data_IF_163342308257
#
_entry.id   IF_163342308257
#
_cell.length_a   1.000
_cell.length_b   1.000
_cell.length_c   1.000
_cell.angle_alpha   90.00
_cell.angle_beta   90.00
_cell.angle_gamma   90.00
#
_symmetry.space_group_name_H-M   'P 1'
#
loop_
_entity.id
_entity.type
_entity.pdbx_description
1 polymer ?
#
# COMPACT_ATOMS: atom_id res chain seq x y z
N UNK A 1 -5.16 0.61 -18.66
CA UNK A 1 -5.55 -0.51 -18.69
C UNK A 1 -3.69 -1.80 -19.11
N UNK A 2 -2.94 -1.07 -19.83
CA UNK A 2 -1.42 -1.58 -19.75
C UNK A 2 -0.86 -1.06 -18.42
N UNK A 3 -0.82 -0.09 -17.65
CA UNK A 3 -0.55 0.13 -16.29
C UNK A 3 -0.75 -1.23 -15.20
N UNK A 4 -2.00 -1.13 -15.37
CA UNK A 4 -2.92 -2.18 -14.30
C UNK A 4 -2.16 -3.41 -14.55
N UNK A 5 -1.85 -3.92 -16.46
CA UNK A 5 -0.91 -5.21 -16.02
C UNK A 5 0.33 -5.84 -15.37
N UNK A 6 1.02 -4.56 -15.24
CA UNK A 6 1.68 -5.07 -14.44
C UNK A 6 1.89 -5.07 -13.22
N UNK A 7 0.76 -5.32 -12.36
CA UNK A 7 0.43 -5.75 -11.15
C UNK A 7 0.42 -7.59 -10.97
N UNK A 8 -0.15 -8.31 -11.74
CA UNK A 8 0.06 -9.38 -11.43
C UNK A 8 1.31 -10.02 -11.94
N UNK A 9 2.70 -9.16 -12.69
CA UNK A 9 3.99 -9.54 -13.07
C UNK A 9 4.32 -8.89 -11.85
N UNK A 10 4.17 -8.11 -11.01
CA UNK A 10 4.81 -7.71 -9.73
C UNK A 10 4.34 -8.85 -9.00
N UNK A 11 3.45 -9.32 -8.28
CA UNK A 11 2.91 -10.44 -7.87
C UNK A 11 3.40 -11.37 -8.44
N UNK A 12 3.58 -11.94 -9.29
CA UNK A 12 4.36 -13.29 -9.70
C UNK A 12 5.95 -13.08 -9.66
N UNK A 13 6.87 -11.98 -9.90
CA UNK A 13 7.80 -11.70 -9.04
C UNK A 13 7.72 -12.00 -7.82
N UNK A 14 7.15 -11.50 -6.71
CA UNK A 14 7.10 -11.32 -5.17
C UNK A 14 6.80 -12.90 -4.77
N UNK A 15 6.04 -14.02 -5.67
CA UNK A 15 5.92 -15.39 -5.27
C UNK A 15 7.42 -16.04 -5.67
N UNK A 16 7.50 -15.99 -6.97
CA UNK A 16 9.10 -16.22 -7.21
C UNK A 16 10.20 -15.93 -6.22
N UNK A 17 10.08 -14.94 -5.49
CA UNK A 17 11.09 -14.63 -4.84
C UNK A 17 11.30 -15.62 -3.60
N UNK A 18 9.80 -15.92 -3.02
CA UNK A 18 9.71 -16.76 -1.85
C UNK A 18 9.76 -18.36 -2.35
N UNK A 19 9.17 -18.60 -3.63
CA UNK A 19 8.92 -19.79 -3.68
C UNK A 19 9.51 -20.10 -5.08
N UNK A 20 10.79 -21.92 -5.48
CA UNK A 20 10.79 -21.84 -6.19
C UNK A 20 9.62 -21.95 -7.85
N UNK A 21 10.43 -21.53 -8.77
CA UNK A 21 9.58 -21.96 -10.05
C UNK A 21 8.64 -22.80 -10.30
N UNK A 22 6.78 -22.78 -9.90
CA UNK A 22 5.69 -23.85 -10.43
C UNK A 22 4.55 -23.04 -11.03
N UNK A 23 4.36 -24.31 -11.74
CA UNK A 23 2.64 -23.72 -12.40
C UNK A 23 1.77 -23.14 -11.66
N UNK A 24 1.71 -23.16 -10.27
CA UNK A 24 1.23 -22.62 -9.14
C UNK A 24 1.24 -21.28 -9.04
N UNK A 25 2.70 -20.73 -9.33
CA UNK A 25 2.24 -19.57 -9.12
C UNK A 25 2.06 -18.49 -10.06
N UNK A 26 1.94 -18.64 -11.33
CA UNK A 26 1.42 -18.40 -12.49
C UNK A 26 -0.01 -18.63 -12.51
N UNK A 27 -0.65 -19.60 -11.86
CA UNK A 27 -2.10 -19.03 -11.47
C UNK A 27 -2.58 -18.32 -10.13
N UNK A 28 -1.53 -18.57 -9.62
CA UNK A 28 -2.00 -17.51 -8.75
C UNK A 28 -1.58 -16.07 -8.68
N UNK A 29 -0.79 -15.59 -9.52
CA UNK A 29 -0.48 -14.41 -9.67
C UNK A 29 -1.60 -13.97 -11.22
N UNK A 30 -2.28 -14.79 -11.93
CA UNK A 30 -3.18 -14.80 -12.80
C UNK A 30 -4.51 -14.72 -11.82
N UNK A 31 -4.92 -14.46 -10.68
CA UNK A 31 -6.31 -14.70 -10.04
C UNK A 31 -6.74 -13.41 -9.54
N UNK A 32 -5.63 -12.50 -10.00
CA UNK A 32 -5.84 -10.94 -9.81
C UNK A 32 -6.77 -10.28 -10.95
N UNK A 33 -6.86 -11.19 -12.09
CA UNK A 33 -7.81 -10.36 -13.10
C UNK A 33 -9.12 -11.05 -12.82
N UNK A 34 -9.38 -12.08 -11.75
CA UNK A 34 -10.95 -12.55 -11.09
C UNK A 34 -11.32 -11.68 -10.63
N UNK A 35 -11.06 -10.49 -10.15
CA UNK A 35 -11.43 -9.56 -9.10
C UNK A 35 -12.12 -8.58 -10.42
N UNK A 36 -13.67 -8.31 -9.87
CA UNK A 36 -14.48 -7.59 -10.82
C UNK A 36 -13.90 -5.93 -10.52
N UNK A 37 -13.61 -6.11 -9.14
CA UNK A 37 -13.00 -4.62 -8.49
C UNK A 37 -11.67 -4.03 -9.41
N UNK A 38 -11.00 -5.23 -9.30
CA UNK A 38 -9.42 -4.81 -10.50
C UNK A 38 -10.02 -4.58 -11.72
N UNK A 39 -10.84 -4.98 -12.14
CA UNK A 39 -11.03 -4.83 -13.62
C UNK A 39 -11.46 -3.90 -13.57
N UNK A 40 -12.83 -2.97 -13.23
CA UNK A 40 -13.35 -1.57 -13.19
C UNK A 40 -12.66 -0.50 -12.79
N UNK A 41 -11.38 -1.04 -11.87
CA UNK A 41 -10.49 0.10 -11.84
C UNK A 41 -9.35 0.30 -12.60
N UNK A 42 -9.15 -0.65 -13.34
CA UNK A 42 -8.22 -0.49 -14.74
C UNK A 42 -8.65 0.20 -15.87
N UNK A 43 -9.78 0.35 -16.21
CA UNK A 43 -10.61 1.07 -17.14
C UNK A 43 -10.89 2.23 -16.58
N UNK A 44 -11.42 2.62 -15.64
CA UNK A 44 -11.68 3.88 -15.13
C UNK A 44 -10.30 4.38 -14.82
N UNK A 45 -8.45 3.78 -14.79
CA UNK A 45 -7.80 4.61 -14.37
C UNK A 45 -7.90 5.12 -12.48
N UNK A 46 -8.53 4.39 -12.10
CA UNK A 46 -8.51 4.77 -10.25
C UNK A 46 -6.99 4.91 -9.85
N UNK A 47 -7.29 5.80 -8.84
CA UNK A 47 -5.79 5.46 -8.32
C UNK A 47 -5.34 4.42 -7.34
N UNK A 48 -6.49 3.83 -6.90
CA UNK A 48 -6.61 2.71 -6.43
C UNK A 48 -5.33 1.34 -6.84
N UNK A 49 -5.60 1.72 -8.45
CA UNK A 49 -4.63 0.25 -8.88
C UNK A 49 -3.19 0.64 -9.21
N UNK A 50 -2.95 2.41 -9.18
CA UNK A 50 -1.78 2.34 -9.17
C UNK A 50 -1.18 2.58 -8.06
N UNK A 51 -1.68 2.92 -6.88
CA UNK A 51 -1.10 2.76 -5.27
C UNK A 51 -1.06 1.36 -5.41
N UNK A 52 -1.57 0.61 -5.65
CA UNK A 52 -1.52 -1.21 -5.45
C UNK A 52 -0.11 -1.43 -6.32
N UNK A 53 0.15 -0.99 -7.50
CA UNK A 53 1.07 -0.84 -8.46
C UNK A 53 2.37 -0.74 -7.49
N UNK A 54 2.36 0.02 -6.46
CA UNK A 54 3.19 0.61 -5.84
C UNK A 54 4.00 0.52 -4.84
N UNK A 55 2.93 -0.39 -4.68
CA UNK A 55 2.39 -1.21 -2.82
C UNK A 55 3.23 -2.50 -3.19
N UNK A 56 2.59 -3.29 -4.03
CA UNK A 56 3.59 -4.21 -4.48
C UNK A 56 4.82 -4.09 -4.81
N UNK A 57 5.01 -2.94 -5.71
CA UNK A 57 6.82 -2.73 -6.08
C UNK A 57 7.25 -2.46 -4.32
N UNK A 58 7.46 -2.43 -3.53
CA UNK A 58 7.54 -1.52 -2.41
C UNK A 58 7.83 -2.94 -1.64
N UNK A 59 6.93 -3.71 -1.39
CA UNK A 59 7.21 -5.59 -1.13
C UNK A 59 8.27 -6.25 -1.78
N UNK A 60 8.49 -6.15 -3.44
CA UNK A 60 9.07 -6.74 -3.91
C UNK A 60 10.84 -6.80 -3.57
N UNK A 61 10.60 -5.16 -3.71
CA UNK A 61 11.93 -4.49 -3.18
C UNK A 61 12.77 -5.03 -1.74
N UNK A 62 11.69 -5.00 -0.73
CA UNK A 62 11.82 -5.37 0.61
C UNK A 62 12.25 -6.84 0.70
N UNK A 63 11.56 -7.73 0.23
CA UNK A 63 11.84 -9.31 0.32
C UNK A 63 12.70 -9.17 -0.28
N UNK A 64 13.76 -8.72 -1.94
CA UNK A 64 14.88 -8.68 -2.30
C UNK A 64 15.92 -8.08 -1.23
N UNK A 65 15.69 -7.16 -0.46
CA UNK A 65 16.62 -6.59 0.72
C UNK A 65 16.42 -7.35 1.95
N UNK A 66 15.68 -8.87 1.83
CA UNK A 66 15.68 -9.93 2.75
C UNK A 66 16.74 -10.79 2.26
N UNK A 67 16.96 -10.53 1.29
CA UNK A 67 18.05 -12.13 0.30
C UNK A 67 19.33 -11.48 0.03
N UNK A 68 19.35 -10.27 0.05
CA UNK A 68 20.74 -10.13 -0.37
C UNK A 68 21.52 -8.68 0.32
N UNK A 69 20.52 -8.65 1.60
CA UNK A 69 21.01 -7.23 2.44
C UNK A 69 21.62 -6.28 2.29
N UNK A 70 21.33 -5.40 1.06
CA UNK A 70 21.64 -4.39 0.52
C UNK A 70 20.96 -3.16 0.34
N UNK A 71 21.38 -2.37 1.22
CA UNK A 71 20.93 -0.94 1.64
C UNK A 71 19.96 -0.41 0.53
N UNK A 72 20.69 -1.11 -0.75
CA UNK A 72 19.27 0.02 -2.23
C UNK A 72 18.31 0.01 -1.91
N UNK A 73 18.10 -1.50 -1.60
CA UNK A 73 16.49 -2.07 -2.05
C UNK A 73 15.44 -1.68 -0.75
N UNK A 74 15.99 -1.18 0.40
CA UNK A 74 15.25 -0.75 1.44
C UNK A 74 14.70 0.67 1.01
N UNK A 75 15.84 1.46 0.49
CA UNK A 75 15.24 2.92 0.33
C UNK A 75 14.41 2.75 -1.16
N UNK A 76 14.54 1.61 -2.30
CA UNK A 76 13.26 1.52 -3.26
C UNK A 76 12.49 1.09 -2.44
N UNK A 77 12.33 0.03 -1.28
CA UNK A 77 10.69 0.09 -0.69
C UNK A 77 10.39 1.11 -0.25
N UNK A 78 11.02 1.72 0.79
CA UNK A 78 10.61 2.40 1.16
C UNK A 78 9.96 3.83 -0.03
N UNK A 79 10.57 4.39 -0.88
CA UNK A 79 10.65 5.50 -1.61
C UNK A 79 9.11 4.67 -2.48
N UNK A 80 8.74 3.97 -3.02
CA UNK A 80 7.56 3.32 -3.35
C UNK A 80 6.16 3.04 -2.48
N UNK A 81 6.83 2.63 -1.46
CA UNK A 81 5.56 2.96 -0.26
C UNK A 81 5.22 4.45 -0.28
N UNK A 82 6.06 5.21 -0.26
CA UNK A 82 5.68 7.01 -0.02
C UNK A 82 5.35 7.43 -1.20
N UNK A 83 5.12 6.78 -2.45
CA UNK A 83 4.25 6.76 -4.03
C UNK A 83 2.99 6.41 -3.88
N UNK A 84 2.80 5.02 -3.21
CA UNK A 84 1.62 4.08 -2.75
C UNK A 84 0.86 5.18 -1.71
N UNK A 85 1.07 5.36 -0.53
CA UNK A 85 0.52 6.40 0.55
C UNK A 85 0.32 8.20 -0.26
N UNK A 86 0.75 8.56 -1.28
CA UNK A 86 0.48 9.90 -2.07
C UNK A 86 -1.01 9.62 -2.81
N UNK A 87 -0.82 8.41 -3.12
CA UNK A 87 -2.15 8.12 -4.10
C UNK A 87 -3.29 7.87 -3.13
N UNK A 88 -3.24 6.87 -1.76
CA UNK A 88 -3.89 6.25 -1.07
C UNK A 88 -3.35 6.37 0.56
N UNK A 89 -3.48 7.34 1.17
CA UNK A 89 -3.43 7.10 2.88
C UNK A 89 -3.27 6.60 3.26
N UNK A 90 -4.36 5.51 3.47
CA UNK A 90 -4.30 4.14 4.34
C UNK A 90 -3.35 3.14 4.07
N UNK A 91 -2.29 2.77 3.26
CA UNK A 91 -0.99 2.44 3.31
C UNK A 91 -0.44 3.07 4.16
N UNK A 92 -0.28 3.95 5.06
CA UNK A 92 0.69 4.99 6.02
C UNK A 92 1.19 3.82 7.10
N UNK A 93 0.38 3.26 7.68
CA UNK A 93 0.38 2.30 8.77
C UNK A 93 1.77 1.15 8.15
N UNK A 94 1.89 0.80 6.85
CA UNK A 94 3.00 -0.20 6.70
C UNK A 94 4.36 0.86 6.96
N UNK A 95 4.61 2.27 7.14
CA UNK A 95 6.06 2.50 7.18
C UNK A 95 6.25 2.02 8.51
N UNK A 96 5.64 2.17 9.31
CA UNK A 96 5.61 1.67 11.17
C UNK A 96 6.37 0.30 10.79
N UNK A 97 5.12 -0.75 10.26
CA UNK A 97 5.77 -1.89 9.65
C UNK A 97 7.27 -2.03 9.23
N UNK A 98 7.41 -1.38 8.44
CA UNK A 98 9.17 -0.87 7.35
C UNK A 98 10.03 -0.69 8.60
N UNK A 99 9.95 0.26 9.27
CA UNK A 99 10.94 1.00 9.79
C UNK A 99 11.20 -0.50 11.16
N UNK A 100 9.86 -0.77 11.81
CA UNK A 100 10.11 -1.35 12.73
C UNK A 100 11.06 -2.73 12.41
N UNK A 101 11.05 -3.54 11.43
CA UNK A 101 11.59 -4.35 10.64
C UNK A 101 13.46 -3.93 10.11
N UNK A 102 13.32 -2.73 9.84
CA UNK A 102 14.49 -2.52 9.33
C UNK A 102 15.65 -1.65 10.67
N UNK A 103 15.20 -1.02 11.86
CA UNK A 103 15.71 -1.75 13.50
C UNK A 103 15.81 -2.81 13.65
N UNK A 104 15.32 -3.39 13.40
CA UNK A 104 15.94 -5.28 13.95
C UNK A 104 16.97 -5.68 13.53
N UNK A 105 17.13 -5.45 12.12
CA UNK A 105 17.70 -5.88 10.65
C UNK A 105 18.94 -4.89 10.67
N UNK A 106 19.35 -3.67 11.02
CA UNK A 106 20.52 -3.00 10.76
C UNK A 106 20.55 -1.72 11.86
N UNK A 107 22.00 -1.43 11.41
CA UNK A 107 23.11 -0.83 12.16
C UNK A 107 22.51 0.59 12.76
N UNK A 108 22.56 1.43 14.02
CA UNK A 108 22.10 2.45 14.43
C UNK A 108 22.05 3.83 13.54
N UNK A 109 23.19 3.88 12.55
CA UNK A 109 23.64 4.57 11.52
C UNK A 109 22.65 4.61 10.48
N UNK A 110 22.43 3.10 9.71
CA UNK A 110 21.84 2.72 8.34
C UNK A 110 20.57 3.33 9.06
N UNK A 111 19.69 2.80 10.03
CA UNK A 111 18.88 3.56 10.46
C UNK A 111 18.29 4.96 10.13
N UNK A 112 18.94 5.37 10.83
CA UNK A 112 18.85 6.80 10.63
C UNK A 112 18.97 7.87 9.55
N UNK A 113 19.94 6.81 8.24
CA UNK A 113 19.80 7.17 6.96
C UNK A 113 18.45 6.91 6.51
N UNK A 114 17.74 5.94 6.88
CA UNK A 114 16.41 5.67 6.43
C UNK A 114 15.70 6.80 6.55
N UNK A 115 15.75 6.99 8.15
CA UNK A 115 14.63 7.64 8.54
C UNK A 115 14.59 9.09 8.02
N UNK A 116 15.61 9.64 7.64
CA UNK A 116 15.83 11.51 6.99
C UNK A 116 15.62 10.82 5.93
N UNK A 117 15.89 9.94 4.62
CA UNK A 117 15.13 9.44 3.71
C UNK A 117 14.23 9.85 3.59
N UNK A 118 13.33 8.62 4.65
CA UNK A 118 11.41 8.98 4.76
C UNK A 118 11.28 10.26 4.72
N UNK A 119 11.78 11.00 5.64
CA UNK A 119 11.01 11.81 5.77
C UNK A 119 11.23 13.30 4.60
N UNK A 120 12.80 13.24 4.00
CA UNK A 120 12.61 13.93 3.07
C UNK A 120 11.35 13.81 1.34
N UNK A 121 11.41 12.38 1.67
CA UNK A 121 10.20 11.75 0.80
C UNK A 121 8.67 12.25 0.74
N UNK A 122 8.96 12.13 2.38
CA UNK A 122 7.50 12.93 3.07
C UNK A 122 7.03 14.30 2.63
N UNK A 123 7.59 15.11 3.18
CA UNK A 123 7.98 16.35 3.19
C UNK A 123 6.96 16.99 2.18
N UNK A 124 6.64 16.83 0.82
CA UNK A 124 5.81 17.04 0.07
C UNK A 124 3.85 17.35 0.54
N UNK A 125 4.30 15.79 1.37
CA UNK A 125 3.12 15.54 2.05
C UNK A 125 2.69 15.94 3.25
N UNK A 126 3.96 16.56 4.15
CA UNK A 126 3.63 16.97 4.88
C UNK A 126 2.95 18.48 4.71
N UNK A 127 3.68 19.37 3.80
CA UNK A 127 3.76 20.70 3.37
C UNK A 127 2.11 20.88 2.80
N UNK A 128 1.46 19.60 2.11
CA UNK A 128 0.19 20.08 1.33
C UNK A 128 -0.58 19.37 2.63
N UNK A 129 -0.29 18.74 3.77
CA UNK A 129 -1.24 18.28 4.63
C UNK A 129 -1.26 19.62 5.71
N UNK A 130 -0.30 20.53 6.00
CA UNK A 130 -0.51 22.10 6.53
C UNK A 130 -1.29 22.88 6.39
N UNK A 131 -0.84 22.75 4.74
CA UNK A 131 -1.59 23.86 3.87
C UNK A 131 -3.27 23.36 3.87
N UNK A 132 -3.78 22.05 3.48
CA UNK A 132 -5.56 21.59 4.21
C UNK A 132 -5.66 21.92 5.34
N UNK A 133 -4.44 21.88 6.47
CA UNK A 133 -5.03 22.40 7.65
C UNK A 133 -5.14 23.66 7.96
N UNK A 134 -4.32 24.15 7.59
CA UNK A 134 -4.45 26.06 7.18
C UNK A 134 -6.22 26.54 6.66
N UNK A 135 -6.05 25.74 5.59
CA UNK A 135 -8.05 26.10 4.81
C UNK A 135 -8.69 25.71 5.70
N UNK A 136 -8.99 26.51 6.55
CA UNK A 136 -10.23 26.22 7.50
C UNK A 136 -11.12 25.48 7.50
N UNK A 137 -11.96 25.35 6.28
CA UNK A 137 -12.80 24.64 5.87
C UNK A 137 -12.47 22.86 6.16
N UNK A 138 -11.45 22.08 6.16
CA UNK A 138 -11.39 20.98 6.60
C UNK A 138 -11.59 20.76 7.47
N UNK A 139 -10.83 21.65 8.95
CA UNK A 139 -11.77 21.60 10.54
C UNK A 139 -13.15 21.41 10.70
N UNK A 140 -13.86 22.29 9.62
CA UNK A 140 -14.95 22.53 9.95
C UNK A 140 -15.83 21.59 9.25
N UNK A 141 -14.86 20.60 8.19
CA UNK A 141 -15.41 19.76 7.64
C UNK A 141 -15.78 18.27 8.98
N UNK A 142 -14.69 18.18 9.39
CA UNK A 142 -14.38 17.19 10.99
C UNK A 142 -15.41 17.78 12.07
N UNK A 143 -15.33 18.64 12.26
CA UNK A 143 -16.16 19.81 13.44
C UNK A 143 -18.14 19.57 12.74
N UNK A 144 -18.19 19.16 11.78
CA UNK A 144 -19.60 19.10 10.80
C UNK A 144 -19.89 17.89 11.64
N UNK A 145 -20.85 18.04 13.22
CA UNK A 145 -21.93 17.31 13.86
C UNK A 145 -22.27 16.04 12.92
N UNK A 146 -21.76 15.00 12.13
CA UNK A 146 -22.17 14.19 12.10
C UNK A 146 -22.85 13.74 12.97
N UNK A 147 -23.94 13.23 13.38
CA UNK A 147 -24.58 12.25 14.06
C UNK A 147 -23.74 11.28 13.80
N UNK A 148 -22.58 10.85 14.80
CA UNK A 148 -21.52 9.67 14.23
C UNK A 148 -22.40 8.63 15.58
N UNK A 149 -23.47 8.31 15.34
CA UNK A 149 -24.15 7.29 16.57
C UNK A 149 -23.37 6.41 16.33
N UNK A 150 -22.92 5.64 17.45
CA UNK A 150 -22.59 4.26 17.73
C UNK A 150 -23.11 2.95 16.16
N UNK A 151 -24.26 3.48 16.09
CA UNK A 151 -25.18 2.57 15.31
C UNK A 151 -24.38 2.64 13.80
N UNK A 152 -24.15 4.31 13.36
CA UNK A 152 -23.40 4.38 12.10
C UNK A 152 -21.87 3.67 12.05
N UNK A 153 -21.25 3.43 12.97
CA UNK A 153 -20.30 2.50 13.39
C UNK A 153 -20.55 1.03 13.04
N UNK A 154 -21.25 0.86 13.66
CA UNK A 154 -21.71 -0.79 13.59
C UNK A 154 -22.32 -1.29 12.07
N UNK A 155 -22.98 -0.51 11.94
CA UNK A 155 -24.30 -0.54 10.34
C UNK A 155 -22.95 -0.61 9.29
N UNK A 156 -21.77 0.82 9.16
CA UNK A 156 -20.89 0.58 8.65
C UNK A 156 -19.85 -0.67 8.61
N UNK A 157 -19.57 -1.13 9.87
CA UNK A 157 -18.61 -2.17 9.75
C UNK A 157 -19.41 -3.65 9.37
N UNK A 158 -20.60 -3.80 9.09
CA UNK A 158 -21.13 -4.98 9.05
C UNK A 158 -21.60 -4.97 7.49
N UNK A 159 -21.60 -3.51 7.22
CA UNK A 159 -21.67 -3.98 5.12
C UNK A 159 -20.44 -4.21 4.86
N UNK A 160 -18.87 -3.35 5.73
CA UNK A 160 -17.65 -3.77 4.96
C UNK A 160 -17.20 -5.30 5.35
N UNK A 161 -17.72 -6.24 6.47
CA UNK A 161 -17.50 -7.33 6.65
C UNK A 161 -18.46 -8.00 5.49
N UNK A 162 -19.47 -7.75 5.13
CA UNK A 162 -20.72 -8.48 4.00
C UNK A 162 -19.79 -8.05 2.07
N UNK A 163 -18.98 -6.94 2.06
CA UNK A 163 -17.96 -7.08 0.73
C UNK A 163 -17.27 -7.47 0.95
N UNK A 164 -16.77 -7.62 2.08
CA UNK A 164 -15.40 -8.57 2.07
C UNK A 164 -15.76 -10.33 1.99
N UNK A 165 -16.61 -10.24 2.56
CA UNK A 165 -17.19 -11.78 2.42
C UNK A 165 -17.71 -12.19 1.07
N UNK A 166 -18.65 -11.55 0.37
CA UNK A 166 -19.27 -11.52 -0.74
C UNK A 166 -17.64 -11.22 -1.89
N UNK A 167 -16.44 -10.74 -1.55
CA UNK A 167 -15.52 -10.57 -2.36
C UNK A 167 -14.31 -11.96 -2.69
N UNK A 168 -14.22 -12.34 -0.99
CA UNK A 168 -13.88 -13.65 -0.40
C UNK A 168 -14.59 -15.07 -0.87
N UNK A 169 -15.77 -14.90 -0.78
CA UNK A 169 -16.49 -16.13 -0.97
C UNK A 169 -16.13 -16.78 -2.48
N UNK A 170 -15.94 -16.20 -3.74
CA UNK A 170 -15.22 -17.38 -5.04
C UNK A 170 -13.65 -17.63 -4.34
N UNK A 171 -13.50 -17.84 -3.56
CA UNK A 171 -11.85 -18.28 -3.09
C UNK A 171 -12.02 -19.18 -2.06
N UNK A 172 -13.41 -19.32 -1.18
CA UNK A 172 -13.49 -20.46 -0.23
C UNK A 172 -14.03 -21.39 -0.85
#
# INVERSE_FOLDING_TARGET
IFISSLLPLIFYQILKIKNKENIYIYLFSLIIFTSPYFRSSSIWLLSDNLSLIFFGLSILFYLSYQKKENLTYCYCSIFFLSLCCYFRFYYFPFYFFYVFIFFKNQNIKNIFKIIIFSLLISLPALIYFIYIIQDYEFLRLINLDTGHNFFNYSTNFIILLSILFFYLFPYI
#
